data_IF_393637209200
#
_entry.id   IF_393637209200
#
_cell.length_a   1.000
_cell.length_b   1.000
_cell.length_c   1.000
_cell.angle_alpha   90.00
_cell.angle_beta   90.00
_cell.angle_gamma   90.00
#
_symmetry.space_group_name_H-M   'P 1'
#
loop_
_entity.id
_entity.type
_entity.pdbx_description
1 polymer ?
#
# COMPACT_ATOMS: atom_id res chain seq x y z
N UNK A 1 -1.24 3.62 -28.84
CA UNK A 1 -1.18 4.07 -27.16
C UNK A 1 0.10 3.49 -26.31
N UNK A 2 0.08 4.20 -25.92
CA UNK A 2 1.35 3.74 -25.02
C UNK A 2 1.39 2.97 -24.06
N UNK A 3 1.84 1.72 -23.33
CA UNK A 3 1.93 1.16 -21.97
C UNK A 3 2.17 1.92 -20.80
N UNK A 4 1.30 2.26 -20.17
CA UNK A 4 1.40 3.13 -19.25
C UNK A 4 2.01 2.19 -17.54
N UNK A 5 1.57 1.22 -17.57
CA UNK A 5 1.51 0.34 -16.11
C UNK A 5 1.91 -1.06 -17.12
N UNK A 6 2.90 -2.08 -16.49
CA UNK A 6 3.46 -2.91 -16.83
C UNK A 6 3.51 -3.88 -15.84
N UNK A 7 2.91 -4.79 -15.76
CA UNK A 7 3.50 -6.29 -14.79
C UNK A 7 4.10 -7.60 -15.45
N UNK A 8 4.88 -8.04 -14.73
CA UNK A 8 5.57 -8.82 -15.13
C UNK A 8 6.10 -9.66 -14.12
N UNK A 9 5.65 -11.36 -14.48
CA UNK A 9 5.53 -12.37 -13.26
C UNK A 9 5.81 -11.90 -12.09
N UNK A 10 4.82 -11.07 -11.57
CA UNK A 10 4.34 -10.25 -10.19
C UNK A 10 4.03 -11.97 -8.92
N UNK A 11 4.68 -11.32 -8.12
CA UNK A 11 4.32 -12.82 -6.82
C UNK A 11 4.35 -11.62 -5.48
N UNK A 12 3.61 -12.22 -4.70
CA UNK A 12 3.76 -11.36 -3.16
C UNK A 12 3.50 -12.17 -2.57
N UNK A 13 4.37 -12.85 -1.36
CA UNK A 13 4.06 -13.44 -0.06
C UNK A 13 4.24 -12.91 1.05
N UNK A 14 3.48 -13.30 2.44
CA UNK A 14 3.58 -12.94 3.41
C UNK A 14 3.63 -13.70 4.15
N UNK A 15 4.69 -13.68 5.70
CA UNK A 15 4.69 -14.68 6.59
C UNK A 15 3.39 -14.21 7.68
N UNK A 16 2.92 -15.30 7.74
CA UNK A 16 2.08 -15.00 9.22
C UNK A 16 2.49 -14.95 10.46
N UNK A 17 2.41 -14.32 11.92
CA UNK A 17 3.15 -14.51 12.41
C UNK A 17 3.73 -13.18 13.22
N UNK A 18 4.78 -12.43 12.28
CA UNK A 18 5.73 -12.23 12.39
C UNK A 18 5.36 -10.38 12.16
N UNK A 19 5.56 -9.91 13.33
CA UNK A 19 4.95 -8.75 13.51
C UNK A 19 6.22 -8.06 14.44
N UNK A 20 7.43 -7.61 14.05
CA UNK A 20 8.41 -6.91 14.72
C UNK A 20 10.07 -6.77 14.08
N UNK A 21 10.62 -6.15 14.63
CA UNK A 21 12.49 -5.99 14.22
C UNK A 21 13.08 -7.12 15.12
N UNK A 22 12.21 -7.90 15.86
CA UNK A 22 12.70 -9.48 16.71
C UNK A 22 12.97 -10.31 15.67
N UNK A 23 13.22 -10.45 14.23
CA UNK A 23 13.65 -11.67 13.32
C UNK A 23 14.88 -11.70 13.21
N UNK A 24 15.69 -10.70 12.89
CA UNK A 24 16.73 -11.12 12.62
C UNK A 24 17.64 -12.01 13.74
N UNK A 25 17.40 -12.30 14.98
CA UNK A 25 17.90 -12.70 15.69
C UNK A 25 17.19 -13.65 16.37
N UNK A 26 16.01 -13.89 16.37
CA UNK A 26 15.28 -14.90 16.21
C UNK A 26 15.73 -16.23 14.80
N UNK A 27 15.65 -15.58 13.61
CA UNK A 27 16.16 -16.43 12.65
C UNK A 27 17.82 -17.13 12.74
N UNK A 28 18.41 -15.74 12.98
CA UNK A 28 20.12 -16.81 13.68
C UNK A 28 19.97 -17.78 14.51
N UNK A 29 19.20 -17.63 15.67
CA UNK A 29 19.01 -18.99 16.52
C UNK A 29 18.65 -20.01 15.99
N UNK A 30 17.76 -19.78 15.11
CA UNK A 30 16.88 -20.79 14.94
C UNK A 30 17.84 -21.41 13.91
N UNK A 31 18.58 -20.89 13.27
CA UNK A 31 19.52 -21.30 12.20
C UNK A 31 20.71 -22.19 12.87
N UNK A 32 21.23 -21.57 13.94
CA UNK A 32 22.19 -22.12 14.86
C UNK A 32 21.75 -23.57 15.63
N UNK A 33 20.45 -23.25 16.21
CA UNK A 33 19.90 -24.62 16.43
C UNK A 33 19.58 -26.14 15.79
N UNK A 34 19.63 -25.54 14.24
CA UNK A 34 19.40 -26.86 13.38
C UNK A 34 20.68 -27.02 12.99
N UNK A 35 21.46 -26.04 13.26
CA UNK A 35 23.19 -27.23 12.45
C UNK A 35 23.40 -27.90 13.63
N UNK A 36 23.12 -27.92 15.16
CA UNK A 36 23.76 -27.88 16.14
C UNK A 36 22.83 -29.13 16.52
N UNK A 37 22.21 -29.65 15.20
CA UNK A 37 20.70 -30.58 15.33
C UNK A 37 19.98 -30.39 17.27
N UNK A 38 20.07 -29.30 17.54
CA UNK A 38 18.91 -29.26 18.68
C UNK A 38 17.22 -28.41 18.06
N UNK A 39 16.43 -29.04 19.16
CA UNK A 39 15.09 -28.23 18.92
C UNK A 39 15.17 -26.92 18.93
N UNK A 40 14.20 -25.92 18.15
CA UNK A 40 14.91 -24.54 18.06
C UNK A 40 14.15 -23.67 19.11
N UNK A 41 14.78 -23.20 19.86
CA UNK A 41 13.91 -22.16 21.14
C UNK A 41 12.96 -21.26 20.89
N UNK A 42 12.93 -20.94 19.67
CA UNK A 42 11.69 -20.43 19.35
C UNK A 42 10.47 -21.31 18.62
N UNK A 43 10.30 -22.35 18.74
CA UNK A 43 9.03 -23.34 18.74
C UNK A 43 8.58 -23.33 20.00
N UNK A 44 7.04 -22.68 19.59
CA UNK A 44 6.23 -23.13 20.74
C UNK A 44 5.83 -24.07 20.90
N UNK A 45 6.35 -24.53 22.69
CA UNK A 45 5.68 -26.06 23.32
C UNK A 45 4.51 -25.89 23.49
N UNK A 46 3.80 -27.42 22.29
CA UNK A 46 3.00 -28.03 22.68
C UNK A 46 2.01 -27.89 21.48
N UNK A 47 2.51 -27.93 20.14
CA UNK A 47 1.88 -27.67 18.51
C UNK A 47 2.64 -29.08 17.82
N UNK A 48 2.10 -30.27 18.24
CA UNK A 48 2.65 -31.67 17.66
C UNK A 48 2.37 -30.99 15.74
N UNK A 49 3.39 -31.43 15.79
CA UNK A 49 3.90 -31.37 13.83
C UNK A 49 3.12 -31.75 13.30
N UNK A 50 1.74 -31.15 12.98
CA UNK A 50 1.06 -31.94 11.94
C UNK A 50 1.70 -31.14 10.48
N UNK A 51 1.84 -31.31 9.49
CA UNK A 51 2.68 -30.96 8.20
C UNK A 51 1.38 -29.80 8.06
N UNK A 52 2.24 -28.61 7.80
CA UNK A 52 1.94 -27.69 6.76
C UNK A 52 0.81 -26.91 7.32
N UNK A 53 0.80 -25.85 8.54
CA UNK A 53 0.36 -24.82 8.46
C UNK A 53 1.87 -23.78 8.20
N UNK A 54 1.08 -23.37 6.11
CA UNK A 54 2.39 -22.51 5.48
C UNK A 54 2.31 -21.27 6.76
N UNK A 55 3.78 -21.14 7.29
CA UNK A 55 3.73 -19.56 8.10
C UNK A 55 3.70 -18.54 7.34
N UNK A 56 3.63 -19.08 5.30
CA UNK A 56 3.19 -18.43 4.30
C UNK A 56 2.24 -18.09 3.58
N UNK A 57 1.61 -16.82 3.39
CA UNK A 57 0.28 -16.94 2.77
C UNK A 57 0.68 -16.15 1.14
N UNK A 58 0.57 -17.08 0.20
CA UNK A 58 1.01 -16.18 -1.57
C UNK A 58 -0.37 -15.27 -1.73
N UNK A 59 -0.11 -13.95 -1.09
CA UNK A 59 -0.98 -12.67 -1.51
C UNK A 59 -1.21 -12.78 -3.44
N UNK A 60 -0.28 -12.97 -4.33
CA UNK A 60 -0.41 -12.66 -5.61
C UNK A 60 0.72 -13.92 -6.18
N UNK A 61 0.17 -14.27 -7.01
CA UNK A 61 0.91 -15.33 -7.71
C UNK A 61 0.90 -15.32 -9.63
N UNK A 62 1.99 -15.04 -10.19
CA UNK A 62 1.98 -14.62 -11.36
C UNK A 62 1.56 -13.95 -11.88
N UNK A 63 1.33 -12.66 -11.37
CA UNK A 63 0.04 -11.75 -12.00
C UNK A 63 1.43 -10.70 -13.28
N UNK A 64 0.18 -10.91 -14.26
CA UNK A 64 0.89 -10.73 -15.70
C UNK A 64 -0.16 -9.31 -16.00
N UNK A 65 0.02 -8.38 -16.31
CA UNK A 65 -0.76 -7.11 -16.60
C UNK A 65 -0.12 -6.10 -17.52
N UNK A 66 -0.80 -5.53 -18.41
CA UNK A 66 -0.50 -4.38 -19.59
C UNK A 66 -1.37 -3.26 -19.43
N UNK A 67 -1.70 -2.00 -18.86
CA UNK A 67 -2.48 -1.11 -18.99
C UNK A 67 -2.24 -0.04 -19.63
N UNK A 68 -2.98 0.32 -20.74
CA UNK A 68 -2.53 1.21 -21.71
C UNK A 68 -3.04 2.73 -21.75
N UNK A 69 -2.76 3.71 -21.62
CA UNK A 69 -3.05 5.47 -21.49
C UNK A 69 -4.51 4.99 -22.19
N UNK A 70 -5.25 5.85 -21.15
CA UNK A 70 -6.85 6.26 -21.19
C UNK A 70 -7.69 4.85 -20.79
N UNK A 71 -6.56 4.09 -20.82
CA UNK A 71 -7.69 2.88 -19.87
C UNK A 71 -8.27 2.61 -18.93
N UNK A 72 -9.56 2.52 -18.54
CA UNK A 72 -9.99 2.15 -17.20
C UNK A 72 -10.07 0.98 -17.20
N UNK A 73 -9.17 0.25 -15.88
CA UNK A 73 -9.24 -0.86 -15.73
C UNK A 73 -9.55 -1.25 -14.14
N UNK A 74 -10.64 -2.11 -13.44
CA UNK A 74 -11.12 -2.82 -12.98
C UNK A 74 -10.76 -4.05 -12.30
N UNK A 75 -10.60 -3.81 -10.85
CA UNK A 75 -10.19 -5.32 -10.25
C UNK A 75 -11.17 -5.42 -9.23
N UNK A 76 -11.81 -7.01 -9.67
CA UNK A 76 -12.79 -7.51 -8.83
C UNK A 76 -12.41 -8.99 -8.25
N UNK A 77 -13.08 -9.60 -7.10
CA UNK A 77 -13.01 -10.83 -6.68
C UNK A 77 -12.61 -10.50 -5.42
N UNK A 78 -13.33 -11.74 -4.61
CA UNK A 78 -13.51 -11.87 -3.28
C UNK A 78 -12.37 -11.38 -2.13
N UNK A 79 -13.08 -11.52 -0.78
CA UNK A 79 -12.10 -11.12 -0.11
C UNK A 79 -10.62 -12.08 0.41
N UNK A 80 -9.46 -11.47 0.48
CA UNK A 80 -8.74 -12.65 0.49
C UNK A 80 -7.68 -12.73 -1.21
N UNK A 81 -8.42 -11.94 -1.94
CA UNK A 81 -8.12 -12.32 -3.52
C UNK A 81 -6.54 -11.70 -3.91
N UNK A 82 -5.88 -10.97 -2.63
CA UNK A 82 -5.05 -10.26 -2.91
C UNK A 82 -4.92 -8.40 -3.79
N UNK A 83 -6.41 -8.37 -3.93
CA UNK A 83 -6.60 -6.76 -4.26
C UNK A 83 -6.41 -5.70 -3.73
N UNK A 84 -6.37 -5.59 -2.78
CA UNK A 84 -5.67 -4.56 -1.79
C UNK A 84 -3.93 -5.00 -1.44
N UNK A 85 -3.42 -6.24 -1.64
CA UNK A 85 -1.92 -6.09 -2.01
C UNK A 85 -1.42 -5.67 -3.34
N UNK A 86 -2.12 -5.89 -4.59
CA UNK A 86 -1.72 -5.55 -5.87
C UNK A 86 -1.53 -3.71 -5.71
N UNK A 87 -2.73 -3.40 -5.63
CA UNK A 87 -3.06 -1.53 -5.44
C UNK A 87 -1.69 -1.55 -4.23
N UNK A 88 -1.34 -2.17 -3.69
CA UNK A 88 -0.05 -1.54 -2.38
C UNK A 88 1.34 -1.78 -3.24
N UNK A 89 1.01 -2.52 -3.59
CA UNK A 89 2.43 -2.86 -5.18
C UNK A 89 2.72 -1.50 -5.81
N UNK A 90 1.27 -1.48 -6.67
CA UNK A 90 1.01 0.07 -7.64
C UNK A 90 1.14 1.03 -6.86
N UNK A 91 1.35 1.16 -6.14
CA UNK A 91 0.95 2.45 -5.25
C UNK A 91 2.76 2.48 -4.47
N UNK A 92 3.57 1.42 -4.76
CA UNK A 92 4.63 1.36 -4.02
C UNK A 92 4.64 1.59 -2.74
N UNK A 93 3.79 1.10 -1.69
CA UNK A 93 3.83 0.79 -0.71
C UNK A 93 4.13 -0.21 0.41
N UNK A 94 4.52 -1.15 -0.58
CA UNK A 94 4.92 -2.68 -0.38
C UNK A 94 5.72 -2.87 -1.69
N UNK A 95 6.90 -3.54 -1.26
CA UNK A 95 7.87 -4.26 -2.35
C UNK A 95 7.41 -5.97 -2.56
N UNK A 96 7.12 -6.06 -4.21
CA UNK A 96 7.09 -7.71 -4.37
C UNK A 96 7.99 -8.46 -4.10
N UNK A 97 7.73 -9.99 -3.83
CA UNK A 97 8.55 -10.71 -3.50
C UNK A 97 9.35 -11.30 -4.52
N UNK A 98 8.86 -11.34 -5.68
CA UNK A 98 9.58 -11.13 -6.91
C UNK A 98 8.75 -10.87 -8.14
N UNK A 99 9.85 -10.21 -9.05
CA UNK A 99 8.72 -9.84 -10.31
C UNK A 99 9.35 -8.45 -10.25
N UNK A 100 8.52 -7.73 -11.75
CA UNK A 100 8.65 -6.36 -11.78
C UNK A 100 7.45 -5.49 -11.83
N UNK A 101 7.33 -4.32 -11.63
CA UNK A 101 6.45 -3.49 -12.04
C UNK A 101 7.11 -2.47 -12.80
N UNK A 102 6.76 -1.91 -13.61
CA UNK A 102 6.84 -0.65 -14.37
C UNK A 102 6.15 0.11 -14.63
N UNK A 103 5.90 1.51 -14.64
CA UNK A 103 4.82 2.60 -14.68
C UNK A 103 5.84 3.85 -15.06
N UNK A 104 4.69 4.51 -15.85
CA UNK A 104 5.48 5.66 -16.80
C UNK A 104 4.55 6.80 -16.44
N UNK A 105 5.16 7.47 -15.69
CA UNK A 105 4.59 8.82 -14.62
C UNK A 105 3.98 8.59 -13.05
N UNK A 106 3.20 9.61 -12.64
CA UNK A 106 2.78 9.31 -11.22
C UNK A 106 1.72 8.86 -11.03
N UNK A 107 1.87 7.51 -9.77
CA UNK A 107 0.36 6.86 -9.34
C UNK A 107 -0.49 7.57 -8.08
N UNK A 108 -1.38 8.40 -8.25
CA UNK A 108 -1.91 8.64 -7.00
C UNK A 108 -2.87 7.54 -6.43
N UNK A 109 -2.42 7.81 -5.29
CA UNK A 109 -3.19 6.18 -4.64
C UNK A 109 -4.46 7.04 -3.65
N UNK A 110 -5.69 7.25 -4.38
CA UNK A 110 -6.70 7.18 -3.26
C UNK A 110 -6.88 5.57 -2.13
N UNK A 111 -5.68 5.79 -1.50
CA UNK A 111 -5.90 4.25 -0.50
C UNK A 111 -7.11 4.29 0.69
N UNK A 112 -7.72 5.49 0.59
CA UNK A 112 -8.67 5.34 1.83
C UNK A 112 -9.59 7.28 1.68
N UNK A 113 -10.18 7.21 2.02
CA UNK A 113 -11.17 8.29 1.86
C UNK A 113 -10.87 8.76 3.50
N UNK A 114 -10.49 10.30 3.76
CA UNK A 114 -9.82 10.69 4.86
C UNK A 114 -8.29 10.80 5.01
N UNK A 115 -7.72 9.83 4.41
CA UNK A 115 -6.07 9.29 4.39
C UNK A 115 -5.38 10.68 4.03
N UNK A 116 -4.98 11.55 4.76
CA UNK A 116 -3.70 12.46 4.48
C UNK A 116 -4.40 13.29 4.81
N UNK A 117 -5.73 13.85 5.49
CA UNK A 117 -5.89 15.22 6.32
C UNK A 117 -5.11 15.15 7.67
N UNK A 118 -4.71 16.42 7.32
CA UNK A 118 -4.44 16.56 9.24
C UNK A 118 -5.23 17.60 10.03
N UNK A 119 -5.91 17.42 11.03
CA UNK A 119 -6.83 17.65 11.46
C UNK A 119 -6.52 19.08 12.38
N UNK A 120 -5.91 19.38 12.42
CA UNK A 120 -5.52 21.36 12.61
C UNK A 120 -5.30 21.65 11.79
N UNK A 121 -5.29 21.90 10.87
CA UNK A 121 -5.08 22.23 9.12
C UNK A 121 -6.48 22.43 8.59
N UNK A 122 -6.52 23.62 8.12
CA UNK A 122 -7.56 24.39 7.49
C UNK A 122 -7.58 23.51 6.06
N UNK A 123 -8.83 23.82 5.37
CA UNK A 123 -9.20 23.22 4.60
C UNK A 123 -7.98 23.47 3.23
N UNK A 124 -7.76 24.45 3.02
CA UNK A 124 -6.68 25.28 2.30
C UNK A 124 -5.32 24.72 1.83
N UNK A 125 -4.88 24.02 3.77
CA UNK A 125 -3.67 23.78 4.26
C UNK A 125 -3.34 22.68 3.79
N UNK A 126 -4.58 21.52 4.00
CA UNK A 126 -4.75 20.12 3.46
C UNK A 126 -4.86 19.99 1.78
N UNK A 127 -5.34 20.81 0.96
CA UNK A 127 -4.98 20.68 -0.19
C UNK A 127 -3.69 21.00 -0.73
N UNK A 128 -2.91 21.77 -0.20
CA UNK A 128 -1.52 21.82 -0.25
C UNK A 128 -0.74 20.79 0.06
N UNK A 129 -1.33 20.30 1.28
CA UNK A 129 -0.63 18.90 2.08
C UNK A 129 -0.73 17.60 1.08
N UNK A 130 -2.09 17.33 0.69
CA UNK A 130 -2.25 16.43 0.23
C UNK A 130 -1.70 16.56 -1.59
N UNK A 131 -1.80 17.88 -2.32
CA UNK A 131 -1.08 17.71 -3.12
C UNK A 131 0.59 17.23 -3.05
N UNK A 132 1.09 17.61 -2.09
CA UNK A 132 2.29 17.53 -1.78
C UNK A 132 2.87 15.45 -1.73
N UNK A 133 1.44 14.78 -1.35
CA UNK A 133 1.57 13.78 -0.72
C UNK A 133 1.52 12.77 -2.05
N UNK A 134 0.86 13.69 -2.66
CA UNK A 134 0.52 13.06 -4.40
C UNK A 134 1.81 13.57 -5.32
N UNK A 135 2.89 14.34 -4.97
CA UNK A 135 3.96 14.55 -5.70
C UNK A 135 3.53 15.74 -6.51
N UNK A 136 2.67 16.61 -6.56
CA UNK A 136 2.36 18.01 -6.95
C UNK A 136 3.24 18.77 -6.26
N UNK A 137 3.96 19.73 -7.27
CA UNK A 137 4.64 21.05 -6.32
C UNK A 137 3.58 22.01 -6.15
N UNK A 138 3.81 23.01 -5.22
CA UNK A 138 2.88 23.82 -4.70
C UNK A 138 2.53 24.64 -6.42
N UNK A 139 3.05 25.23 -6.72
CA UNK A 139 2.68 26.11 -7.99
C UNK A 139 1.48 25.25 -8.96
N UNK A 140 1.96 23.80 -9.16
CA UNK A 140 1.30 23.06 -10.04
C UNK A 140 -0.67 22.75 -8.62
N UNK A 141 -0.35 22.95 -7.16
CA UNK A 141 -1.74 22.56 -6.93
C UNK A 141 -2.02 24.32 -6.80
N UNK A 142 -1.69 25.51 -6.54
CA UNK A 142 -1.87 27.17 -6.68
C UNK A 142 -2.59 26.90 -7.81
N UNK A 143 -1.87 26.60 -9.15
CA UNK A 143 -3.34 26.66 -10.34
C UNK A 143 -4.13 26.43 -10.56
N UNK A 144 -4.79 25.32 -9.93
CA UNK A 144 -5.75 24.27 -9.71
C UNK A 144 -6.53 24.25 -8.57
N UNK A 145 -6.26 25.32 -7.21
CA UNK A 145 -6.72 25.88 -5.90
C UNK A 145 -8.65 25.84 -6.62
N UNK A 146 -8.96 26.62 -7.25
CA UNK A 146 -9.76 27.32 -7.79
C UNK A 146 -11.07 26.21 -7.73
N UNK A 147 -10.11 25.16 -8.97
CA UNK A 147 -10.83 24.24 -9.43
C UNK A 147 -11.18 23.04 -8.68
N UNK A 148 -10.79 22.66 -7.45
CA UNK A 148 -10.41 21.86 -6.38
C UNK A 148 -11.76 22.60 -5.69
N UNK A 149 -11.71 23.97 -5.04
CA UNK A 149 -12.10 24.73 -4.03
C UNK A 149 -13.62 24.20 -4.43
N UNK A 150 -14.38 24.92 -6.00
CA UNK A 150 -15.69 24.77 -6.62
C UNK A 150 -16.24 23.35 -6.87
N UNK A 151 -15.13 22.33 -6.86
CA UNK A 151 -15.41 20.81 -7.03
C UNK A 151 -16.07 20.05 -5.62
N UNK A 152 -15.22 20.28 -4.20
CA UNK A 152 -15.72 20.25 -3.05
C UNK A 152 -17.07 20.99 -2.83
N UNK A 153 -17.22 22.23 -3.42
CA UNK A 153 -18.57 23.15 -2.16
C UNK A 153 -18.19 23.48 -1.21
N UNK A 154 -17.20 23.28 -0.61
CA UNK A 154 -16.29 24.22 0.40
C UNK A 154 -16.05 25.70 1.02
N UNK A 155 -16.35 26.12 -0.31
CA UNK A 155 -15.57 27.79 -0.50
C UNK A 155 -15.68 28.39 1.01
N UNK A 156 -17.14 28.37 1.97
CA UNK A 156 -17.27 29.06 2.66
C UNK A 156 -16.44 28.56 4.01
N UNK A 157 -16.20 27.61 4.04
CA UNK A 157 -15.08 26.46 5.30
C UNK A 157 -13.68 26.33 4.30
N UNK A 158 -13.26 26.88 3.81
CA UNK A 158 -11.68 26.91 3.15
C UNK A 158 -10.75 26.76 3.97
N UNK A 159 -10.92 28.23 5.07
CA UNK A 159 -9.92 28.46 6.18
C UNK A 159 -10.10 28.21 7.47
N UNK A 160 -11.02 27.27 7.53
CA UNK A 160 -11.30 26.65 8.69
C UNK A 160 -10.76 25.16 9.27
N UNK A 161 -10.51 24.42 10.39
CA UNK A 161 -9.78 23.47 10.60
C UNK A 161 -10.71 22.10 10.32
N UNK A 162 -9.90 21.29 9.69
CA UNK A 162 -10.71 19.87 8.89
C UNK A 162 -11.49 19.33 9.78
N UNK A 163 -11.19 19.64 11.73
CA UNK A 163 -11.72 18.73 12.64
C UNK A 163 -13.16 19.33 13.18
N UNK A 164 -13.47 20.58 12.34
CA UNK A 164 -14.82 20.99 12.57
C UNK A 164 -15.87 21.30 11.32
N UNK A 165 -15.20 20.06 10.19
CA UNK A 165 -15.95 19.66 8.80
C UNK A 165 -16.55 18.78 8.92
N UNK A 166 -18.34 18.33 8.94
CA UNK A 166 -18.75 17.42 8.86
C UNK A 166 -18.24 15.63 8.20
N UNK A 167 -18.76 15.09 8.76
CA UNK A 167 -18.30 13.44 7.88
C UNK A 167 -18.74 13.72 6.19
N UNK A 168 -18.84 14.42 5.39
CA UNK A 168 -19.30 14.72 4.73
C UNK A 168 -18.47 15.50 3.46
#
# INVERSE_FOLDING_TARGET
MSTVIKIENLYKEYRLGVIGHDTLYRDMQSWWARVRGKEDPNTLIGHKRNNSIEDHILALDDINLEVKDGDVFGIIGANGAGKSTLLKILSRVTAPTSGTVKVKGRIASLLEVGTGFHPELTGRENIYLNGAINGMYRKEVSRKLDEIVDFAGVEQFLDTPVKRYSSG
#
